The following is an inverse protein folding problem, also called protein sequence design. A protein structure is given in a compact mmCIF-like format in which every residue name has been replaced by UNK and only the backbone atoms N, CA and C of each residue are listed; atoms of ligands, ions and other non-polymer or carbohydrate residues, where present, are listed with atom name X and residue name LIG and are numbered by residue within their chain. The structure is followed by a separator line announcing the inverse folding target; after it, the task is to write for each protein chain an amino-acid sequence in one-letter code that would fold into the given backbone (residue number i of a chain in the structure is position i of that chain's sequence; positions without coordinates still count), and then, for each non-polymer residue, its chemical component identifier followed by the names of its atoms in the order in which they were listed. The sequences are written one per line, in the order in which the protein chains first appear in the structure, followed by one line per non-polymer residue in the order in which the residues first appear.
data_IF_180089599100
#
_entry.id   IF_180089599100
#
_cell.length_a   1.000
_cell.length_b   1.000
_cell.length_c   1.000
_cell.angle_alpha   90.00
_cell.angle_beta   90.00
_cell.angle_gamma   90.00
#
_symmetry.space_group_name_H-M   'P 1'
#
loop_
_entity.id
_entity.type
_entity.pdbx_description
1 polymer ?
#
# COMPACT_ATOMS: atom_id res chain seq x y z
N UNK A 1 -22.77 -4.26 -16.81
CA UNK A 1 -22.12 -4.67 -15.83
C UNK A 1 -21.04 -4.46 -15.41
N UNK A 2 -20.55 -3.79 -14.52
CA UNK A 2 -19.19 -3.57 -13.95
C UNK A 2 -18.95 -4.71 -12.69
N UNK A 3 -18.35 -6.06 -13.04
CA UNK A 3 -18.39 -7.01 -12.38
C UNK A 3 -18.16 -6.55 -10.93
N UNK A 4 -19.23 -7.16 -9.53
CA UNK A 4 -18.51 -7.03 -8.45
C UNK A 4 -17.46 -8.08 -8.51
N UNK A 5 -16.57 -7.24 -7.62
CA UNK A 5 -15.25 -8.25 -7.45
C UNK A 5 -15.59 -8.30 -6.00
N UNK A 6 -14.93 -9.30 -5.29
CA UNK A 6 -15.02 -9.40 -3.61
C UNK A 6 -14.01 -8.67 -2.91
N UNK A 7 -14.50 -7.77 -2.39
CA UNK A 7 -12.89 -6.92 -1.97
C UNK A 7 -13.38 -6.60 -0.31
N UNK A 8 -12.58 -6.87 0.53
CA UNK A 8 -12.12 -6.65 1.51
C UNK A 8 -13.27 -5.31 2.43
N UNK A 9 -12.43 -4.80 3.21
CA UNK A 9 -12.68 -3.30 4.01
C UNK A 9 -12.53 -2.42 2.86
N UNK A 10 -13.74 -1.55 2.57
CA UNK A 10 -13.69 -0.78 1.99
C UNK A 10 -13.90 0.78 2.26
N UNK A 11 -13.62 1.64 2.54
CA UNK A 11 -13.75 3.11 2.84
C UNK A 11 -13.65 4.20 1.97
N UNK A 12 -14.81 4.60 1.40
CA UNK A 12 -14.97 5.72 0.32
C UNK A 12 -15.39 7.01 0.67
N UNK A 13 -14.64 7.44 2.28
CA UNK A 13 -15.05 8.74 2.94
C UNK A 13 -13.81 9.19 3.59
N UNK A 14 -13.51 10.22 3.85
CA UNK A 14 -12.44 10.53 5.40
C UNK A 14 -13.17 10.25 6.58
N UNK A 15 -12.16 9.41 7.12
CA UNK A 15 -11.99 9.25 8.09
C UNK A 15 -10.87 9.67 9.29
N UNK A 16 -11.25 10.44 9.84
CA UNK A 16 -9.67 10.58 11.11
C UNK A 16 -9.71 9.94 12.27
N UNK A 17 -8.32 9.20 12.28
CA UNK A 17 -8.30 8.13 13.55
C UNK A 17 -8.25 7.07 13.47
N UNK A 18 -8.87 6.28 11.76
CA UNK A 18 -8.87 5.50 11.40
C UNK A 18 -7.69 3.60 11.69
N UNK A 19 -8.76 2.71 12.44
CA UNK A 19 -7.68 2.06 12.75
C UNK A 19 -8.06 0.51 12.19
N UNK A 20 -7.37 -0.24 11.25
CA UNK A 20 -7.48 -1.67 10.88
C UNK A 20 -6.32 -2.16 11.87
N UNK A 21 -7.35 -2.91 12.06
CA UNK A 21 -5.96 -4.07 13.21
C UNK A 21 -6.57 -5.45 13.16
N UNK A 22 -5.88 -6.83 13.52
CA UNK A 22 -6.20 -8.11 13.55
C UNK A 22 -6.77 -8.58 12.81
N UNK A 23 -6.85 -8.21 11.51
CA UNK A 23 -7.73 -8.70 10.23
C UNK A 23 -7.34 -10.14 9.39
N UNK A 24 -8.05 -10.84 9.39
CA UNK A 24 -7.32 -12.05 8.10
C UNK A 24 -8.50 -11.98 7.02
N UNK A 25 -7.64 -11.42 6.34
CA UNK A 25 -7.99 -11.07 4.80
C UNK A 25 -7.16 -12.31 3.58
N UNK A 26 -8.65 -12.75 2.77
CA UNK A 26 -8.29 -14.22 1.94
C UNK A 26 -9.38 -14.27 0.88
N UNK A 27 -8.86 -14.20 -0.36
CA UNK A 27 -9.25 -14.34 -1.75
C UNK A 27 -9.59 -13.11 -1.87
N UNK A 28 -9.73 -12.03 -1.67
CA UNK A 28 -10.17 -10.74 -2.40
C UNK A 28 -9.23 -10.11 -3.24
N UNK A 29 -10.02 -9.67 -4.44
CA UNK A 29 -9.41 -8.78 -4.91
C UNK A 29 -8.70 -7.08 -4.28
N UNK A 30 -9.38 -6.97 -3.92
CA UNK A 30 -9.42 -5.72 -2.87
C UNK A 30 -9.17 -5.85 -1.52
N UNK A 31 -8.44 -6.12 -0.59
CA UNK A 31 -8.30 -6.59 0.71
C UNK A 31 -8.64 -5.26 1.79
N UNK A 32 -7.79 -4.13 1.87
CA UNK A 32 -7.91 -3.27 2.19
C UNK A 32 -8.17 -2.12 0.98
N UNK A 33 -8.90 -0.91 1.02
CA UNK A 33 -8.79 -0.13 -0.03
C UNK A 33 -9.74 1.42 0.61
N UNK A 34 -8.79 2.18 0.78
CA UNK A 34 -8.92 3.61 1.06
C UNK A 34 -9.23 4.04 0.48
N UNK A 35 -10.53 5.44 0.18
CA UNK A 35 -10.52 6.35 -0.69
C UNK A 35 -11.07 7.41 -0.39
N UNK A 36 -10.45 8.45 0.00
CA UNK A 36 -11.18 10.17 0.39
C UNK A 36 -11.96 10.23 -1.31
N UNK A 37 -12.98 10.78 -0.34
CA UNK A 37 -13.68 11.27 -1.75
C UNK A 37 -12.86 12.87 -1.97
N UNK A 38 -12.83 13.40 -3.44
CA UNK A 38 -12.86 14.50 -3.67
C UNK A 38 -12.64 15.77 -3.05
N UNK A 39 -11.38 16.21 -2.75
CA UNK A 39 -11.03 17.47 -1.32
C UNK A 39 -11.42 17.06 -0.19
N UNK A 40 -11.74 15.80 -0.11
CA UNK A 40 -11.52 15.54 1.35
C UNK A 40 -9.99 15.16 1.92
N UNK A 41 -9.83 15.33 3.57
CA UNK A 41 -8.54 14.87 4.03
C UNK A 41 -8.55 13.55 4.75
N UNK A 42 -7.43 12.90 5.20
CA UNK A 42 -8.16 11.32 5.40
C UNK A 42 -6.77 11.87 6.95
N UNK A 43 -7.08 11.56 8.17
CA UNK A 43 -5.57 11.40 9.12
C UNK A 43 -5.55 10.70 9.94
N UNK A 44 -4.27 10.24 10.06
CA UNK A 44 -4.28 9.35 11.09
C UNK A 44 -4.42 8.10 11.24
N UNK A 45 -4.43 7.50 9.98
CA UNK A 45 -4.74 6.06 9.47
C UNK A 45 -3.46 4.78 10.10
N UNK A 46 -3.77 3.99 11.09
CA UNK A 46 -3.45 3.09 11.37
C UNK A 46 -3.84 1.89 10.82
N UNK A 47 -2.89 1.09 9.98
CA UNK A 47 -2.80 -0.38 9.36
C UNK A 47 -2.12 -1.17 10.00
N UNK A 48 -2.47 -1.97 11.33
CA UNK A 48 -1.30 -3.30 11.57
C UNK A 48 -1.76 -4.55 12.08
N UNK A 49 -1.10 -5.60 12.24
CA UNK A 49 -1.14 -6.66 12.48
C UNK A 49 -2.31 -7.22 11.88
N UNK A 50 -2.46 -7.27 10.56
CA UNK A 50 -2.90 -7.41 9.63
C UNK A 50 -2.59 -8.76 9.33
N UNK A 51 -2.98 -10.41 8.48
CA UNK A 51 -2.88 -10.97 7.70
C UNK A 51 -3.44 -11.42 6.68
N UNK A 52 -2.80 -10.82 5.00
CA UNK A 52 -3.37 -10.29 4.31
C UNK A 52 -2.79 -11.54 3.17
N UNK A 53 -3.33 -12.52 1.99
CA UNK A 53 -3.13 -13.28 1.85
C UNK A 53 -4.14 -13.82 0.48
N UNK A 54 -3.54 -14.30 -0.45
CA UNK A 54 -4.43 -15.12 -1.79
C UNK A 54 -3.43 -16.85 -2.11
N UNK A 55 -5.11 -17.64 -2.69
CA UNK A 55 -4.07 -18.78 -2.63
C UNK A 55 -3.77 -18.70 -4.10
N UNK A 56 -3.94 -17.96 -5.15
CA UNK A 56 -3.46 -18.15 -6.60
C UNK A 56 -2.92 -16.84 -6.79
N UNK A 57 -2.21 -16.93 -7.07
CA UNK A 57 -0.55 -16.17 -7.71
C UNK A 57 -0.80 -15.48 -8.98
N UNK A 58 -1.61 -15.97 -9.76
CA UNK A 58 -1.92 -15.69 -11.36
C UNK A 58 -3.47 -15.15 -11.45
N UNK A 59 -4.16 -14.67 -10.28
CA UNK A 59 -5.13 -14.00 -9.93
C UNK A 59 -4.72 -12.19 -11.05
N UNK A 60 -6.04 -11.84 -11.58
CA UNK A 60 -5.48 -10.54 -12.09
C UNK A 60 -5.65 -9.51 -11.26
N UNK A 61 -4.30 -9.07 -10.77
CA UNK A 61 -4.47 -7.76 -9.98
C UNK A 61 -5.01 -7.90 -8.96
N UNK A 62 -4.76 -8.59 -7.64
CA UNK A 62 -5.41 -8.70 -6.40
C UNK A 62 -4.15 -7.76 -5.65
N UNK A 63 -4.86 -6.58 -4.56
CA UNK A 63 -3.97 -5.72 -4.13
C UNK A 63 -4.80 -5.63 -2.61
N UNK A 64 -3.11 -6.35 -1.89
CA UNK A 64 -3.16 -6.19 -0.25
C UNK A 64 -3.84 -4.89 0.45
N UNK A 65 -3.17 -3.70 0.59
CA UNK A 65 -3.09 -2.50 0.87
C UNK A 65 -3.06 -1.77 -0.30
N UNK A 66 -4.20 -0.71 -0.81
CA UNK A 66 -4.52 0.09 -1.34
C UNK A 66 -5.06 1.52 -0.70
N UNK A 67 -4.40 2.39 -1.19
CA UNK A 67 -4.53 4.48 -0.66
C UNK A 67 -4.80 5.18 -2.04
N UNK A 68 -5.93 5.12 -2.40
CA UNK A 68 -5.80 5.93 -3.16
C UNK A 68 -6.83 7.75 -3.03
N UNK A 69 -6.11 8.78 -3.31
CA UNK A 69 -6.79 9.93 -3.32
C UNK A 69 -6.65 10.26 -4.42
N UNK A 70 -6.56 9.57 -5.88
CA UNK A 70 -6.87 9.77 -7.52
C UNK A 70 -7.75 10.02 -8.09
N UNK A 71 -9.01 9.71 -7.03
CA UNK A 71 -10.60 9.44 -7.90
C UNK A 71 -10.83 11.02 -7.60
N UNK A 72 -11.23 11.94 -9.34
CA UNK A 72 -12.29 13.05 -8.69
C UNK A 72 -11.46 14.46 -9.58
N UNK A 73 -12.17 15.70 -9.85
CA UNK A 73 -11.67 16.74 -10.17
C UNK A 73 -10.83 17.43 -9.10
N UNK A 74 -11.02 17.28 -8.16
CA UNK A 74 -9.94 17.73 -6.80
C UNK A 74 -9.30 16.51 -6.36
N UNK A 75 -8.56 15.70 -6.31
CA UNK A 75 -7.96 14.97 -5.80
C UNK A 75 -7.68 14.86 -3.82
N UNK A 76 -8.33 13.98 -3.49
CA UNK A 76 -8.65 13.98 -1.58
C UNK A 76 -7.14 13.47 -1.04
N UNK A 77 -6.70 13.53 -0.03
CA UNK A 77 -5.67 13.47 0.59
C UNK A 77 -5.95 12.39 1.56
N UNK A 78 -4.47 12.24 1.99
CA UNK A 78 -4.59 10.96 3.01
C UNK A 78 -2.88 11.77 3.79
N UNK A 79 -2.98 11.84 5.64
CA UNK A 79 -1.78 12.07 6.37
C UNK A 79 -1.34 11.55 7.21
N UNK A 80 -0.28 11.33 7.52
CA UNK A 80 0.25 11.11 9.16
C UNK A 80 -0.56 9.06 8.87
N UNK A 81 0.09 8.37 7.94
CA UNK A 81 -0.43 6.93 7.44
C UNK A 81 0.82 5.88 7.89
N UNK A 82 0.57 5.28 8.94
CA UNK A 82 1.34 4.10 9.43
C UNK A 82 0.68 3.11 9.32
N UNK A 83 1.26 2.24 8.32
CA UNK A 83 1.17 0.59 7.76
C UNK A 83 2.50 -0.24 8.74
N UNK A 84 2.20 -1.49 9.57
CA UNK A 84 3.52 -2.14 10.10
C UNK A 84 2.94 -3.22 10.78
N UNK A 85 3.41 -4.22 10.78
CA UNK A 85 3.51 -5.49 11.72
C UNK A 85 2.28 -6.28 10.59
N UNK A 86 2.23 -6.10 9.24
CA UNK A 86 1.40 -6.86 8.07
C UNK A 86 2.11 -7.58 7.35
N UNK A 87 1.33 -8.78 7.54
CA UNK A 87 1.74 -10.13 6.57
C UNK A 87 1.02 -9.49 5.50
N UNK A 88 1.34 -9.54 4.37
CA UNK A 88 0.32 -9.22 2.88
C UNK A 88 2.11 -10.37 1.94
N UNK A 89 0.79 -11.79 1.49
CA UNK A 89 1.66 -12.62 0.55
C UNK A 89 0.80 -12.86 -0.64
N UNK A 90 1.72 -13.17 -1.76
CA UNK A 90 0.62 -14.01 -2.76
C UNK A 90 -0.36 -12.82 -3.80
N UNK A 91 0.03 -11.87 -3.59
CA UNK A 91 -0.67 -10.54 -4.31
C UNK A 91 0.32 -9.97 -5.44
N UNK A 92 -0.96 -9.11 -6.44
CA UNK A 92 -0.32 -8.83 -7.23
C UNK A 92 0.74 -7.55 -6.90
N UNK A 93 -0.12 -6.62 -6.16
CA UNK A 93 0.32 -5.85 -5.26
C UNK A 93 0.17 -5.89 -3.97
N UNK A 94 1.55 -5.82 -2.59
CA UNK A 94 1.21 -5.93 -1.36
C UNK A 94 0.71 -4.60 -1.06
N UNK A 95 1.36 -3.35 -0.85
CA UNK A 95 1.22 -2.13 -0.71
C UNK A 95 1.39 -1.61 -2.03
N UNK A 96 0.08 -0.35 -1.99
CA UNK A 96 -0.15 0.19 -3.11
C UNK A 96 -0.68 1.39 -2.80
N UNK A 97 -0.07 2.74 -3.39
CA UNK A 97 -1.18 3.53 -3.32
C UNK A 97 -1.12 4.66 -4.25
N UNK A 98 -1.78 6.17 -4.50
CA UNK A 98 -2.11 6.80 -5.69
C UNK A 98 -2.42 8.05 -5.26
N UNK A 99 -1.84 9.21 -5.51
CA UNK A 99 -1.92 10.61 -5.27
C UNK A 99 -1.35 10.77 -3.89
N UNK A 100 -1.61 12.05 -3.92
CA UNK A 100 -1.37 13.14 -2.03
C UNK A 100 -1.52 11.94 -0.83
N UNK A 101 -0.67 11.38 -0.77
CA UNK A 101 -0.53 10.93 0.68
C UNK A 101 1.36 11.09 1.73
N UNK A 102 0.90 11.85 2.36
CA UNK A 102 2.65 12.40 2.81
C UNK A 102 2.47 11.74 4.64
N UNK A 103 3.70 11.61 4.86
CA UNK A 103 3.91 11.62 6.22
C UNK A 103 3.47 9.98 6.86
N UNK A 104 4.59 9.13 5.99
CA UNK A 104 3.63 7.37 5.67
C UNK A 104 5.69 6.89 6.70
N UNK A 105 4.66 5.97 7.58
CA UNK A 105 5.58 5.03 8.14
C UNK A 105 5.27 3.92 7.85
N UNK A 106 5.84 2.96 7.28
CA UNK A 106 6.26 1.51 6.90
C UNK A 106 7.32 0.44 7.79
N UNK A 107 6.67 0.25 8.51
CA UNK A 107 7.37 -0.46 9.86
C UNK A 107 7.02 -2.18 10.28
N UNK A 108 8.23 -2.59 9.80
CA UNK A 108 8.09 -4.36 10.51
C UNK A 108 7.06 -4.99 9.63
N UNK A 109 6.93 -4.80 8.11
CA UNK A 109 5.73 -5.67 7.38
C UNK A 109 6.53 -6.69 6.78
N UNK A 110 5.95 -8.03 6.47
CA UNK A 110 6.19 -8.76 5.39
C UNK A 110 5.20 -8.93 4.15
N UNK A 111 6.78 -9.30 3.36
CA UNK A 111 5.73 -8.57 2.19
C UNK A 111 5.98 -9.36 0.92
N UNK A 112 5.14 -10.63 0.55
CA UNK A 112 5.90 -11.52 -0.54
C UNK A 112 5.29 -11.70 -1.61
N UNK A 113 5.26 -10.85 -2.33
CA UNK A 113 4.48 -10.66 -3.39
C UNK A 113 4.64 -10.33 -5.07
N UNK A 114 3.97 -10.85 -6.07
CA UNK A 114 4.75 -10.72 -7.78
C UNK A 114 5.12 -9.37 -7.33
N UNK A 115 4.58 -8.63 -6.92
CA UNK A 115 4.79 -7.02 -6.86
C UNK A 115 4.75 -6.37 -5.77
N UNK A 116 6.10 -6.35 -4.66
CA UNK A 116 6.31 -6.52 -3.44
C UNK A 116 5.45 -5.37 -2.66
N UNK A 117 5.90 -3.91 -2.83
CA UNK A 117 5.22 -2.95 -2.75
C UNK A 117 5.35 -1.91 -3.80
N UNK A 118 4.47 -1.88 -4.36
CA UNK A 118 3.98 -0.48 -6.06
C UNK A 118 3.49 0.37 -4.90
N UNK A 119 4.61 1.40 -4.67
CA UNK A 119 4.23 2.89 -4.29
C UNK A 119 4.04 3.33 -5.95
N UNK A 120 2.60 3.91 -5.71
CA UNK A 120 2.29 4.12 -6.91
C UNK A 120 1.76 5.45 -7.42
N UNK A 121 2.66 5.52 -8.90
CA UNK A 121 2.36 6.75 -9.93
C UNK A 121 1.26 7.71 -9.86
N UNK A 122 2.30 9.00 -9.31
CA UNK A 122 1.71 10.56 -9.53
C UNK A 122 1.75 11.10 -8.42
N UNK A 123 2.99 11.73 -8.31
CA UNK A 123 3.51 12.69 -8.04
C UNK A 123 2.51 13.72 -6.45
N UNK A 124 3.12 13.45 -5.74
CA UNK A 124 2.73 13.78 -4.28
C UNK A 124 3.37 12.97 -2.73
N UNK A 125 3.65 12.24 -2.86
CA UNK A 125 4.10 11.07 -1.72
C UNK A 125 5.31 12.25 -0.88
N UNK A 126 5.58 12.40 0.00
CA UNK A 126 6.73 13.19 0.90
C UNK A 126 6.63 12.71 2.06
N UNK A 127 7.70 12.82 2.51
CA UNK A 127 8.15 12.27 4.36
C UNK A 127 7.74 11.17 4.85
N UNK A 128 8.02 9.93 3.83
CA UNK A 128 8.35 8.63 3.90
C UNK A 128 9.15 7.95 5.02
N UNK A 129 9.02 7.43 6.19
CA UNK A 129 9.81 6.58 6.52
C UNK A 129 9.75 5.06 6.12
N UNK A 130 10.91 4.19 6.14
CA UNK A 130 10.48 2.63 6.09
C UNK A 130 12.00 1.88 6.93
N UNK A 131 10.89 0.89 7.39
CA UNK A 131 12.32 0.00 8.83
C UNK A 131 11.86 -1.16 9.15
N UNK A 132 12.90 -2.23 8.77
CA UNK A 132 12.16 -3.10 9.47
C UNK A 132 11.46 -4.09 8.57
N UNK A 133 11.49 -3.64 7.47
CA UNK A 133 10.33 -4.47 6.12
C UNK A 133 11.07 -5.64 5.33
N UNK A 134 10.39 -7.29 5.49
CA UNK A 134 10.95 -8.13 4.47
C UNK A 134 10.07 -8.15 3.31
N UNK A 135 10.89 -8.41 2.23
CA UNK A 135 10.52 -8.10 1.02
C UNK A 135 10.97 -9.46 0.21
N UNK A 136 9.92 -10.26 -0.73
CA UNK A 136 9.99 -11.33 -1.37
C UNK A 136 9.78 -11.58 -2.52
N UNK A 137 10.18 -12.67 -3.28
CA UNK A 137 9.59 -13.17 -4.61
C UNK A 137 8.89 -12.14 -5.61
N UNK A 138 9.71 -10.82 -5.53
CA UNK A 138 9.81 -10.02 -6.62
C UNK A 138 10.12 -10.11 -7.90
N UNK A 139 8.79 -10.49 -8.63
CA UNK A 139 9.26 -10.25 -10.07
C UNK A 139 9.92 -9.44 -10.50
N UNK A 140 9.07 -8.08 -10.82
CA UNK A 140 8.89 -6.78 -10.50
C UNK A 140 9.62 -5.87 -9.18
N UNK A 141 10.60 -4.93 -8.79
CA UNK A 141 10.27 -3.87 -7.36
C UNK A 141 10.55 -2.88 -8.31
N UNK A 142 8.82 -1.96 -7.99
CA UNK A 142 8.69 -0.96 -8.21
C UNK A 142 8.58 0.33 -6.50
N UNK A 143 9.63 0.89 -6.64
CA UNK A 143 9.71 1.81 -5.44
C UNK A 143 9.10 2.93 -5.61
N UNK A 144 8.31 3.88 -5.49
CA UNK A 144 7.83 5.16 -5.49
C UNK A 144 8.97 6.02 -4.46
N UNK A 145 9.64 6.47 -3.87
CA UNK A 145 9.98 6.88 -3.06
C UNK A 145 10.21 8.71 -3.36
N UNK A 146 10.13 8.90 -1.74
CA UNK A 146 9.75 10.73 -2.12
C UNK A 146 9.86 11.75 -3.86
N UNK A 147 9.12 11.02 -4.53
CA UNK A 147 9.31 11.87 -5.57
C UNK A 147 10.07 10.95 -6.63
N UNK A 148 10.77 9.52 -6.42
CA UNK A 148 11.77 8.91 -7.33
C UNK A 148 11.01 7.59 -7.49
N UNK A 149 11.42 6.97 -8.34
CA UNK A 149 10.69 5.91 -8.87
C UNK A 149 12.08 4.65 -9.09
N UNK A 150 12.54 3.70 -8.08
CA UNK A 150 13.28 2.95 -8.13
C UNK A 150 12.60 1.97 -9.32
N UNK A 151 13.55 0.94 -10.44
CA UNK A 151 12.54 0.15 -10.86
C UNK A 151 13.80 -0.80 -11.02
N UNK A 152 13.45 -2.19 -10.64
CA UNK A 152 14.26 -3.90 -10.83
C UNK A 152 15.60 -3.77 -10.15
N UNK A 153 15.89 -2.87 -9.43
CA UNK A 153 17.07 -3.17 -8.44
C UNK A 153 17.07 -2.62 -6.88
N UNK A 154 16.54 -3.58 -6.29
CA UNK A 154 16.59 -3.35 -4.51
C UNK A 154 18.16 -2.90 -4.21
N UNK A 155 18.92 -3.32 -4.72
CA UNK A 155 20.37 -2.85 -4.19
C UNK A 155 20.22 -0.87 -4.75
N UNK A 156 19.73 -0.49 -5.70
CA UNK A 156 19.99 0.96 -5.71
C UNK A 156 18.70 1.84 -4.66
N UNK A 157 17.65 1.25 -4.11
CA UNK A 157 16.79 2.03 -3.40
C UNK A 157 17.75 1.74 -2.27
N UNK A 158 18.45 0.93 -1.60
CA UNK A 158 19.14 0.26 -0.61
C UNK A 158 20.34 1.24 0.05
N UNK A 159 20.92 1.70 -1.90
CA UNK A 159 22.05 2.66 -1.53
C UNK A 159 21.55 3.84 -1.55
N UNK A 160 20.85 4.29 -1.87
CA UNK A 160 20.44 5.68 -1.66
C UNK A 160 19.44 5.95 -0.37
N UNK A 161 18.63 5.11 -0.32
CA UNK A 161 17.66 5.12 1.36
C UNK A 161 18.34 5.13 2.60
N UNK A 162 19.96 4.21 2.36
CA UNK A 162 20.02 4.01 3.13
C UNK A 162 19.61 2.72 4.24
N UNK A 163 18.87 2.12 4.12
CA UNK A 163 17.80 1.35 4.28
C UNK A 163 18.08 -0.37 4.41
N UNK A 164 17.81 -1.26 5.11
CA UNK A 164 18.76 -2.36 4.38
C UNK A 164 17.32 -3.48 4.08
N UNK A 165 16.68 -4.18 3.44
CA UNK A 165 16.18 -4.54 2.54
C UNK A 165 16.58 -6.64 2.89
N UNK A 166 16.20 -7.01 3.61
CA UNK A 166 16.78 -8.44 3.82
C UNK A 166 15.34 -9.35 3.52
#
# INVERSE_FOLDING_TARGET
MVGAHPDGIQIFRSIDGLIIRNNIMYDNHQNIFLQPLSGEVMKNIEIYNNLIYHDDYDYEWPKGIWLDCGYGGAPGSMHNVKIYNNTVVSMFFGITWRGNITDVELRNNIIANRTGVNLGMGDSSHNMSSDYNFFSNLNRIRIDWDGKTYWDHLSDYQSETGQDLH
#
